data_IF_133129803323
#
_entry.id   IF_133129803323
#
_cell.length_a   1.000
_cell.length_b   1.000
_cell.length_c   1.000
_cell.angle_alpha   90.00
_cell.angle_beta   90.00
_cell.angle_gamma   90.00
#
_symmetry.space_group_name_H-M   'P 1'
#
loop_
_entity.id
_entity.type
_entity.pdbx_description
1 polymer ?
#
# COMPACT_ATOMS: atom_id res chain seq x y z
N UNK A 1 -21.55 2.35 -26.63
CA UNK A 1 -21.44 2.74 -25.27
C UNK A 1 -21.82 4.49 -25.59
N UNK A 2 -22.72 5.50 -24.94
CA UNK A 2 -23.15 6.75 -24.83
C UNK A 2 -22.02 7.62 -24.66
N UNK A 3 -21.69 8.73 -25.13
CA UNK A 3 -20.55 9.65 -24.63
C UNK A 3 -20.97 10.45 -23.45
N UNK A 4 -20.73 11.17 -22.61
CA UNK A 4 -21.06 11.89 -21.30
C UNK A 4 -20.60 12.91 -20.92
N UNK A 5 -19.19 13.42 -20.69
CA UNK A 5 -18.50 14.14 -20.58
C UNK A 5 -17.50 15.06 -21.28
N UNK A 6 -16.93 13.87 -22.37
CA UNK A 6 -15.93 14.13 -23.31
C UNK A 6 -16.32 14.94 -24.66
N UNK A 7 -16.20 15.52 -25.42
CA UNK A 7 -16.51 16.26 -27.03
C UNK A 7 -16.12 15.19 -27.61
N UNK A 8 -17.00 14.56 -28.80
CA UNK A 8 -16.89 13.81 -30.34
C UNK A 8 -15.50 14.43 -31.12
N UNK A 9 -14.64 13.70 -31.57
CA UNK A 9 -13.95 14.59 -32.75
C UNK A 9 -13.39 15.49 -31.75
N UNK A 10 -12.78 15.35 -30.01
CA UNK A 10 -11.47 16.54 -29.69
C UNK A 10 -11.27 15.36 -28.05
N UNK A 11 -10.08 15.47 -28.31
CA UNK A 11 -9.21 15.02 -27.50
C UNK A 11 -9.35 15.65 -26.24
N UNK A 12 -9.91 14.67 -24.84
CA UNK A 12 -9.85 15.52 -23.65
C UNK A 12 -8.67 16.82 -23.40
N UNK A 13 -7.54 16.11 -23.54
CA UNK A 13 -6.25 17.00 -23.60
C UNK A 13 -6.00 17.99 -24.29
N UNK A 14 -7.09 18.43 -25.39
CA UNK A 14 -7.57 19.56 -26.37
C UNK A 14 -8.18 20.53 -25.68
N UNK A 15 -9.21 20.27 -24.36
CA UNK A 15 -10.50 20.40 -23.87
C UNK A 15 -9.42 21.99 -23.11
N UNK A 16 -8.28 21.79 -22.41
CA UNK A 16 -7.94 22.59 -21.16
C UNK A 16 -6.30 23.25 -21.72
N UNK A 17 -5.96 24.07 -21.35
CA UNK A 17 -4.82 25.07 -21.73
C UNK A 17 -3.41 24.29 -21.01
N UNK A 18 -2.14 24.45 -21.42
CA UNK A 18 -1.16 23.39 -20.59
C UNK A 18 -0.13 24.29 -20.66
N UNK A 19 0.96 24.35 -19.57
CA UNK A 19 2.12 25.03 -19.77
C UNK A 19 3.25 23.88 -18.92
N UNK A 20 4.26 24.50 -19.22
CA UNK A 20 5.71 23.97 -18.66
C UNK A 20 6.04 24.41 -17.55
N UNK A 21 6.38 23.65 -16.41
CA UNK A 21 6.33 24.26 -14.91
C UNK A 21 7.70 23.26 -14.79
N UNK A 22 8.32 24.07 -13.48
CA UNK A 22 9.23 23.14 -12.82
C UNK A 22 8.91 22.66 -11.71
N UNK A 23 8.79 21.39 -11.05
CA UNK A 23 8.66 20.72 -10.09
C UNK A 23 9.95 20.54 -9.00
N UNK A 24 9.98 21.16 -7.74
CA UNK A 24 10.83 21.05 -6.92
C UNK A 24 10.30 20.55 -5.26
N UNK A 25 10.69 20.22 -4.86
CA UNK A 25 10.58 19.48 -3.74
C UNK A 25 11.87 19.76 -2.84
N UNK A 26 12.20 20.73 -1.58
CA UNK A 26 12.79 20.40 -0.79
C UNK A 26 13.01 20.44 0.59
N UNK A 27 13.74 20.01 1.66
CA UNK A 27 13.31 19.34 2.86
C UNK A 27 12.98 20.45 3.74
N UNK A 28 13.18 20.23 5.34
CA UNK A 28 13.01 21.53 6.11
C UNK A 28 14.27 22.37 6.47
N UNK A 29 15.66 22.04 5.36
CA UNK A 29 16.58 22.74 5.39
C UNK A 29 16.93 23.26 4.23
N UNK A 30 15.03 23.80 3.78
CA UNK A 30 15.52 23.80 2.25
C UNK A 30 16.21 23.35 1.00
N UNK A 31 16.71 22.23 1.44
CA UNK A 31 17.91 21.62 0.53
C UNK A 31 16.73 20.65 -0.59
N UNK A 32 17.26 21.46 -1.79
CA UNK A 32 16.49 20.39 -3.01
C UNK A 32 16.60 18.72 -2.84
N UNK A 33 15.39 18.27 -2.59
CA UNK A 33 15.49 16.75 -2.80
C UNK A 33 15.32 16.19 -3.46
N UNK A 34 14.62 16.99 -4.66
CA UNK A 34 13.83 16.54 -5.72
C UNK A 34 13.65 17.70 -7.03
N UNK A 35 14.13 17.77 -7.78
CA UNK A 35 13.51 18.42 -9.06
C UNK A 35 13.54 18.30 -10.84
N UNK A 36 12.26 18.66 -11.15
CA UNK A 36 12.28 18.33 -12.80
C UNK A 36 11.96 18.86 -13.36
N UNK A 37 12.71 19.53 -14.30
CA UNK A 37 12.08 21.01 -15.22
C UNK A 37 11.33 20.88 -16.59
N UNK A 38 10.81 21.88 -17.06
CA UNK A 38 9.92 21.50 -18.34
C UNK A 38 8.74 20.46 -18.32
N UNK A 39 8.40 20.31 -16.97
CA UNK A 39 7.40 19.28 -17.01
C UNK A 39 5.64 20.22 -17.59
N UNK A 40 5.33 19.52 -18.68
CA UNK A 40 3.83 19.67 -19.39
C UNK A 40 2.68 19.44 -18.19
N UNK A 41 2.43 20.43 -17.57
CA UNK A 41 0.82 19.99 -16.92
C UNK A 41 -0.39 20.88 -17.39
N UNK A 42 -1.58 20.61 -16.81
CA UNK A 42 -2.89 21.36 -17.09
C UNK A 42 -2.45 23.09 -16.10
N UNK A 43 -2.76 24.41 -16.47
CA UNK A 43 -2.51 25.51 -15.89
C UNK A 43 -3.28 25.38 -15.07
N UNK A 44 -4.56 24.81 -14.72
CA UNK A 44 -5.37 25.04 -13.50
C UNK A 44 -4.98 24.13 -12.54
N UNK A 45 -3.75 23.19 -12.52
CA UNK A 45 -3.77 22.48 -11.46
C UNK A 45 -3.15 23.29 -10.65
N UNK A 46 -2.70 22.78 -9.12
CA UNK A 46 -1.78 23.87 -8.73
C UNK A 46 -0.62 23.31 -8.31
N UNK A 47 0.23 24.03 -8.17
CA UNK A 47 1.73 23.77 -7.50
C UNK A 47 2.26 22.50 -6.94
N UNK A 48 1.04 22.58 -5.60
CA UNK A 48 1.69 21.26 -5.04
C UNK A 48 1.06 19.59 -5.88
N UNK A 49 0.02 19.90 -6.67
CA UNK A 49 -0.50 18.94 -8.03
C UNK A 49 0.71 18.51 -8.53
N UNK A 50 1.34 19.55 -9.08
CA UNK A 50 2.30 19.36 -10.26
C UNK A 50 3.44 18.93 -9.11
N UNK A 51 3.99 19.08 -8.11
CA UNK A 51 4.92 18.49 -7.27
C UNK A 51 4.73 17.04 -6.77
N UNK A 52 3.58 16.80 -6.58
CA UNK A 52 3.15 15.75 -6.27
C UNK A 52 3.44 14.61 -7.32
N UNK A 53 2.52 14.86 -8.21
CA UNK A 53 2.68 14.24 -9.99
C UNK A 53 3.32 13.57 -10.17
N UNK A 54 4.87 14.86 -10.31
CA UNK A 54 5.81 14.91 -10.88
C UNK A 54 6.90 13.71 -10.13
N UNK A 55 6.82 13.69 -8.54
CA UNK A 55 7.53 13.45 -8.05
C UNK A 55 7.39 12.01 -7.66
N UNK A 56 6.02 11.47 -7.97
CA UNK A 56 4.89 10.10 -7.26
C UNK A 56 4.75 9.14 -8.08
N UNK A 57 4.30 9.67 -9.54
CA UNK A 57 3.66 9.06 -10.13
C UNK A 57 4.16 9.02 -11.76
N UNK A 58 5.34 10.37 -12.23
CA UNK A 58 5.72 10.04 -13.56
C UNK A 58 6.44 8.23 -13.12
N UNK A 59 6.83 7.88 -14.32
CA UNK A 59 6.98 6.65 -14.49
C UNK A 59 8.79 6.88 -15.23
N UNK A 60 9.79 6.22 -14.80
CA UNK A 60 10.98 6.74 -15.67
C UNK A 60 12.28 7.21 -14.66
N UNK A 61 13.73 6.70 -14.56
CA UNK A 61 14.47 7.33 -13.72
C UNK A 61 15.18 8.89 -14.44
N UNK A 62 15.27 9.92 -13.03
CA UNK A 62 15.38 11.70 -13.91
C UNK A 62 16.93 11.35 -14.86
N UNK A 63 16.60 12.16 -15.69
CA UNK A 63 17.98 12.71 -16.58
C UNK A 63 17.81 10.73 -17.71
N UNK A 64 16.81 10.19 -17.87
CA UNK A 64 16.99 9.43 -18.96
C UNK A 64 15.67 9.56 -19.92
N UNK A 65 15.69 9.11 -21.25
CA UNK A 65 14.03 9.18 -22.14
C UNK A 65 13.38 8.52 -21.70
N UNK A 66 13.34 7.44 -21.00
CA UNK A 66 12.10 6.79 -19.85
C UNK A 66 11.52 7.59 -18.98
N UNK A 67 11.61 9.17 -18.95
CA UNK A 67 11.10 9.84 -17.86
C UNK A 67 10.33 10.25 -18.52
N UNK A 68 8.64 10.13 -17.83
CA UNK A 68 7.83 10.81 -18.13
C UNK A 68 7.68 12.31 -17.51
N UNK A 69 7.79 12.90 -19.10
CA UNK A 69 7.37 14.65 -18.63
C UNK A 69 6.02 15.53 -18.76
N UNK A 70 5.15 15.06 -18.61
CA UNK A 70 3.93 15.17 -19.29
C UNK A 70 2.33 14.80 -18.59
N UNK A 71 1.54 15.09 -17.87
CA UNK A 71 0.77 14.25 -17.30
C UNK A 71 -0.10 14.33 -18.52
N UNK A 72 -0.04 14.31 -19.21
CA UNK A 72 -0.70 13.99 -20.93
C UNK A 72 -0.24 12.02 -20.51
N UNK A 73 1.02 11.82 -20.45
CA UNK A 73 2.18 10.59 -20.71
C UNK A 73 1.29 9.76 -19.73
N UNK A 74 1.02 10.28 -18.70
CA UNK A 74 0.67 9.63 -17.33
C UNK A 74 -0.84 9.20 -17.12
N UNK A 75 -1.58 9.87 -18.22
CA UNK A 75 -3.25 9.81 -17.84
C UNK A 75 -3.31 9.02 -19.34
N UNK A 76 -2.38 9.12 -20.70
CA UNK A 76 -2.55 8.09 -21.22
C UNK A 76 -2.10 6.77 -21.34
N UNK A 77 -0.78 6.96 -20.56
CA UNK A 77 -0.54 5.61 -19.70
C UNK A 77 -1.75 4.54 -19.45
N UNK A 78 -1.93 4.86 -18.14
CA UNK A 78 -2.98 4.34 -17.54
C UNK A 78 -4.55 4.44 -17.90
N UNK A 79 -4.93 5.26 -18.68
CA UNK A 79 -6.76 5.12 -19.41
C UNK A 79 -6.32 4.35 -20.67
N UNK A 80 -5.28 4.23 -21.66
CA UNK A 80 -5.34 3.57 -22.86
C UNK A 80 -4.94 2.20 -22.32
N UNK A 81 -4.10 2.19 -21.28
CA UNK A 81 -3.81 -0.19 -21.20
C UNK A 81 -5.66 -0.30 -20.51
N UNK A 82 -6.26 0.67 -19.71
CA UNK A 82 -7.66 -0.13 -18.73
C UNK A 82 -8.83 -0.17 -20.11
N UNK A 83 -8.62 0.94 -21.32
CA UNK A 83 -9.84 0.72 -22.64
C UNK A 83 -9.16 -0.06 -23.16
N UNK A 84 -7.99 -0.94 -23.74
CA UNK A 84 -7.63 -1.75 -24.77
C UNK A 84 -7.99 -2.99 -23.82
N UNK A 85 -7.85 -3.50 -22.71
CA UNK A 85 -8.62 -4.62 -21.79
C UNK A 85 -9.53 -4.39 -21.89
N UNK A 86 -10.52 -3.61 -21.60
CA UNK A 86 -11.70 -3.48 -22.06
C UNK A 86 -12.39 -4.37 -23.25
N UNK A 87 -11.70 -3.86 -24.71
CA UNK A 87 -12.08 -4.42 -25.57
C UNK A 87 -11.45 -5.88 -25.88
N UNK A 88 -10.11 -5.65 -25.88
CA UNK A 88 -9.59 -7.82 -25.22
C UNK A 88 -10.59 -8.58 -24.77
N UNK A 89 -10.92 -8.28 -23.71
CA UNK A 89 -11.53 -8.85 -22.49
C UNK A 89 -13.68 -8.65 -23.44
N UNK A 90 -13.81 -7.99 -24.45
CA UNK A 90 -15.54 -8.36 -25.10
C UNK A 90 -16.02 -7.02 -24.51
N UNK A 91 -15.75 -6.10 -23.61
CA UNK A 91 -16.72 -5.45 -23.02
C UNK A 91 -16.97 -4.48 -24.18
N UNK A 92 -15.88 -4.05 -24.66
CA UNK A 92 -16.21 -3.43 -25.78
C UNK A 92 -15.86 -3.60 -27.43
N UNK A 93 -16.48 -2.91 -28.28
CA UNK A 93 -16.21 -3.13 -29.64
C UNK A 93 -15.12 -1.38 -29.38
N UNK A 94 -14.36 -1.34 -30.54
CA UNK A 94 -13.19 -0.91 -30.99
C UNK A 94 -13.83 0.91 -30.70
N UNK A 95 -15.07 1.41 -31.23
CA UNK A 95 -15.34 2.54 -31.09
C UNK A 95 -16.17 2.95 -29.74
N UNK A 96 -16.21 2.09 -29.22
CA UNK A 96 -16.83 1.82 -27.74
C UNK A 96 -15.38 2.17 -26.79
N UNK A 97 -14.66 1.21 -27.28
CA UNK A 97 -13.20 1.66 -26.12
C UNK A 97 -12.47 2.96 -26.49
N UNK A 98 -12.70 3.80 -27.59
CA UNK A 98 -12.31 5.15 -27.82
C UNK A 98 -13.50 6.14 -27.18
N UNK A 99 -14.53 5.79 -26.91
CA UNK A 99 -14.90 6.58 -26.27
C UNK A 99 -14.99 6.30 -24.66
N UNK A 100 -15.04 5.04 -24.40
CA UNK A 100 -14.35 4.75 -23.07
C UNK A 100 -12.99 5.25 -22.21
N UNK A 101 -12.14 5.22 -23.39
CA UNK A 101 -10.94 6.27 -22.79
C UNK A 101 -11.02 7.84 -23.34
N UNK A 102 -11.30 8.24 -23.81
CA UNK A 102 -11.46 9.94 -23.68
C UNK A 102 -12.50 9.54 -22.68
N UNK A 103 -13.72 9.58 -22.04
CA UNK A 103 -14.42 9.71 -20.93
C UNK A 103 -13.50 9.27 -19.74
N UNK A 104 -12.72 8.57 -19.80
CA UNK A 104 -12.00 8.32 -18.88
C UNK A 104 -10.59 9.19 -18.46
N UNK A 105 -9.82 9.38 -19.41
CA UNK A 105 -8.95 11.00 -19.19
C UNK A 105 -9.73 11.77 -18.83
N UNK A 106 -11.04 12.27 -19.46
CA UNK A 106 -11.98 13.52 -18.82
C UNK A 106 -11.82 13.87 -17.93
N UNK A 107 -12.63 12.56 -17.12
CA UNK A 107 -12.98 12.30 -15.45
C UNK A 107 -11.40 12.46 -14.64
N UNK A 108 -10.30 12.24 -15.37
CA UNK A 108 -8.91 12.40 -14.46
C UNK A 108 -8.48 13.51 -14.59
N UNK A 109 -8.42 14.07 -16.03
CA UNK A 109 -7.88 15.38 -15.88
C UNK A 109 -8.38 16.53 -15.22
N UNK A 110 -9.92 16.53 -15.67
CA UNK A 110 -10.82 17.70 -14.63
C UNK A 110 -11.03 17.29 -13.20
N UNK A 111 -10.32 15.84 -12.83
CA UNK A 111 -10.14 16.01 -10.92
C UNK A 111 -11.75 15.32 -10.14
N UNK A 112 -12.36 14.70 -11.54
CA UNK A 112 -13.88 14.31 -11.16
C UNK A 112 -14.37 13.05 -10.72
N UNK A 113 -12.72 12.42 -11.39
CA UNK A 113 -12.17 10.95 -10.32
C UNK A 113 -10.91 10.97 -10.37
N UNK A 114 -10.05 9.66 -9.74
CA UNK A 114 -8.83 9.80 -9.68
C UNK A 114 -8.59 8.45 -9.33
N UNK A 115 -7.71 7.35 -9.61
CA UNK A 115 -7.64 5.66 -9.20
C UNK A 115 -6.79 5.95 -8.09
N UNK A 116 -6.91 4.79 -7.51
CA UNK A 116 -5.75 4.61 -6.73
C UNK A 116 -4.23 4.82 -7.06
N UNK A 117 -2.95 5.08 -5.84
CA UNK A 117 -1.83 4.92 -6.02
C UNK A 117 -1.13 4.23 -6.86
N UNK A 118 -0.94 2.46 -6.41
CA UNK A 118 -1.03 1.34 -7.29
C UNK A 118 -1.55 1.66 -8.66
N UNK A 119 -2.37 2.23 -9.73
CA UNK A 119 -2.75 1.87 -10.43
C UNK A 119 -1.85 2.99 -11.52
N UNK A 120 -1.67 4.10 -10.90
CA UNK A 120 -0.80 5.16 -11.03
C UNK A 120 0.78 4.84 -11.50
N UNK A 121 1.22 4.05 -10.38
CA UNK A 121 2.59 3.20 -10.45
C UNK A 121 2.81 2.37 -11.35
N UNK A 122 1.75 1.32 -11.72
CA UNK A 122 2.27 0.13 -12.10
C UNK A 122 1.24 0.10 -13.86
N UNK A 123 0.10 0.55 -14.12
CA UNK A 123 -0.80 0.41 -14.89
C UNK A 123 -0.20 0.62 -16.06
N UNK A 124 -0.27 0.24 -17.53
CA UNK A 124 0.35 0.21 -18.55
C UNK A 124 1.59 0.40 -18.45
N UNK A 125 3.00 0.32 -17.62
CA UNK A 125 4.72 0.34 -17.74
C UNK A 125 4.54 -0.59 -18.88
N UNK A 126 4.42 -2.16 -18.66
CA UNK A 126 4.66 -3.07 -19.78
C UNK A 126 3.73 -2.92 -20.70
N UNK A 127 2.57 -2.72 -21.09
CA UNK A 127 2.16 -1.90 -22.14
C UNK A 127 2.38 -1.00 -23.08
N UNK A 128 2.50 -0.34 -22.54
CA UNK A 128 2.91 1.54 -23.49
C UNK A 128 4.42 1.66 -23.73
N UNK A 129 5.23 0.93 -22.42
CA UNK A 129 6.73 1.11 -22.30
C UNK A 129 7.77 -0.09 -22.06
N UNK A 130 7.09 -1.47 -22.40
CA UNK A 130 7.88 -2.92 -22.57
C UNK A 130 8.31 -3.19 -21.12
N UNK A 131 8.11 -2.30 -20.38
CA UNK A 131 8.76 -2.30 -18.86
C UNK A 131 8.58 -3.68 -18.02
N UNK A 132 9.94 -4.52 -18.17
CA UNK A 132 9.76 -5.34 -17.18
C UNK A 132 9.69 -6.52 -18.31
N UNK A 133 9.73 -6.38 -19.34
CA UNK A 133 9.75 -7.73 -20.36
C UNK A 133 10.90 -8.97 -20.03
N UNK A 134 11.75 -8.19 -19.24
CA UNK A 134 13.13 -9.13 -19.13
C UNK A 134 13.20 -9.37 -17.78
N UNK A 135 11.66 -9.08 -16.97
CA UNK A 135 12.31 -9.24 -15.43
C UNK A 135 11.80 -10.61 -15.42
N UNK A 136 11.72 -11.31 -13.76
CA UNK A 136 11.86 -12.36 -12.86
C UNK A 136 10.00 -12.10 -12.89
N UNK A 137 9.48 -13.44 -12.48
CA UNK A 137 8.07 -13.84 -12.06
C UNK A 137 7.40 -12.26 -11.58
N UNK A 138 6.01 -11.80 -12.07
CA UNK A 138 5.56 -11.22 -11.62
C UNK A 138 4.35 -11.31 -10.46
N UNK A 139 3.02 -10.78 -10.39
CA UNK A 139 2.17 -10.67 -9.72
C UNK A 139 1.23 -12.31 -10.17
N UNK A 140 0.25 -12.18 -8.74
CA UNK A 140 -0.74 -13.85 -9.47
C UNK A 140 -1.94 -12.57 -10.41
N UNK A 141 -2.31 -13.57 -11.41
CA UNK A 141 -3.62 -13.07 -12.03
C UNK A 141 -4.38 -14.78 -12.17
N UNK A 142 -5.68 -14.25 -12.85
CA UNK A 142 -6.64 -15.33 -13.26
C UNK A 142 -6.14 -15.76 -14.45
N UNK A 143 -5.86 -16.90 -14.77
CA UNK A 143 -5.69 -17.43 -15.94
C UNK A 143 -7.76 -17.22 -16.54
N UNK A 144 -8.13 -16.71 -17.47
CA UNK A 144 -9.51 -17.06 -18.17
C UNK A 144 -9.79 -18.16 -18.78
N UNK A 145 -8.64 -19.13 -18.78
CA UNK A 145 -8.97 -20.36 -19.86
C UNK A 145 -9.16 -21.17 -18.65
N UNK A 146 -8.38 -21.75 -17.39
CA UNK A 146 -8.50 -22.20 -16.58
C UNK A 146 -9.13 -21.75 -15.33
N UNK A 147 -9.54 -20.49 -15.06
CA UNK A 147 -10.29 -19.88 -13.61
C UNK A 147 -8.98 -19.97 -12.99
N UNK A 148 -8.02 -21.04 -12.42
CA UNK A 148 -6.92 -20.54 -11.55
C UNK A 148 -6.15 -19.51 -11.47
N UNK A 149 -5.94 -19.63 -10.46
CA UNK A 149 -4.39 -18.13 -10.03
C UNK A 149 -3.42 -19.03 -10.31
N UNK A 150 -2.80 -18.03 -11.70
CA UNK A 150 -1.30 -18.18 -11.76
C UNK A 150 -0.32 -17.29 -11.51
N UNK A 151 0.70 -17.13 -11.64
CA UNK A 151 2.01 -16.28 -11.28
C UNK A 151 2.81 -15.95 -13.04
N UNK A 152 2.44 -14.57 -13.10
CA UNK A 152 3.09 -13.79 -14.15
C UNK A 152 4.15 -14.12 -14.56
N UNK A 153 4.95 -14.45 -15.84
CA UNK A 153 5.76 -14.47 -15.83
C UNK A 153 6.93 -12.98 -16.19
N UNK A 154 6.23 -12.11 -16.40
CA UNK A 154 7.28 -10.86 -15.77
C UNK A 154 6.65 -9.59 -15.33
N UNK A 155 7.42 -8.83 -14.30
CA UNK A 155 6.57 -7.87 -13.57
C UNK A 155 6.13 -6.90 -14.27
N UNK A 156 4.80 -6.53 -13.99
CA UNK A 156 3.81 -5.46 -14.73
C UNK A 156 3.20 -5.76 -15.90
N UNK A 157 3.24 -6.93 -16.78
CA UNK A 157 2.30 -7.60 -17.86
C UNK A 157 0.79 -7.68 -16.89
N UNK A 158 1.24 -8.21 -15.72
CA UNK A 158 -0.28 -8.25 -14.82
C UNK A 158 -0.42 -7.24 -13.60
N UNK A 159 0.29 -5.78 -14.07
CA UNK A 159 0.19 -4.98 -12.26
C UNK A 159 -0.88 -4.97 -11.48
N UNK A 160 0.21 -4.66 -10.41
CA UNK A 160 -0.85 -4.23 -9.43
C UNK A 160 -1.42 -3.21 -9.39
N UNK A 161 -2.47 -3.55 -9.31
CA UNK A 161 -4.00 -2.21 -9.13
C UNK A 161 -4.27 -1.88 -7.87
N UNK A 162 -4.54 -2.45 -7.08
CA UNK A 162 -5.05 -2.39 -5.71
C UNK A 162 -4.09 -1.69 -4.38
N UNK A 163 -4.93 -1.27 -3.72
CA UNK A 163 -4.18 -0.10 -2.83
C UNK A 163 -4.44 -1.09 -1.37
N UNK A 164 -5.43 -1.87 -0.98
CA UNK A 164 -5.78 -2.37 -0.08
C UNK A 164 -5.96 -4.09 -0.38
N UNK A 165 -5.26 -4.58 0.95
CA UNK A 165 -5.22 -6.30 1.10
C UNK A 165 -5.56 -6.53 2.83
N UNK A 166 -6.11 -7.51 2.69
CA UNK A 166 -6.55 -8.33 3.65
C UNK A 166 -5.90 -9.82 4.12
N UNK A 167 -5.06 -10.07 4.60
CA UNK A 167 -4.90 -11.36 4.95
C UNK A 167 -4.93 -11.94 6.41
N UNK A 168 -4.58 -13.48 6.22
CA UNK A 168 -4.97 -14.39 6.96
C UNK A 168 -3.95 -15.22 7.20
N UNK A 169 -3.97 -15.47 9.28
CA UNK A 169 -2.76 -16.35 9.16
C UNK A 169 -3.06 -17.00 10.16
N UNK A 170 -2.83 -18.50 10.19
CA UNK A 170 -2.95 -19.47 10.67
C UNK A 170 -1.88 -19.78 11.99
N UNK A 171 -2.12 -20.76 13.13
CA UNK A 171 -0.85 -20.37 14.23
C UNK A 171 0.12 -21.82 13.64
N UNK A 172 0.81 -21.74 12.51
CA UNK A 172 1.80 -22.69 12.36
C UNK A 172 2.96 -21.49 12.03
N UNK A 173 4.09 -21.77 12.26
CA UNK A 173 5.47 -21.25 11.59
C UNK A 173 5.33 -21.12 9.47
N UNK A 174 5.39 -21.81 9.15
CA UNK A 174 4.77 -22.10 7.79
C UNK A 174 3.88 -20.37 7.28
N UNK A 175 2.94 -20.71 8.17
CA UNK A 175 1.58 -19.95 8.10
C UNK A 175 1.74 -18.12 8.34
N UNK A 176 2.60 -18.43 9.12
CA UNK A 176 3.08 -16.90 9.91
C UNK A 176 4.60 -16.60 8.73
N UNK A 177 5.29 -17.01 8.43
CA UNK A 177 6.07 -16.46 7.57
C UNK A 177 5.64 -16.56 5.96
N UNK A 178 4.60 -17.52 5.60
CA UNK A 178 4.08 -17.22 4.23
C UNK A 178 3.53 -15.68 4.50
N UNK A 179 3.05 -15.47 5.29
CA UNK A 179 2.43 -13.96 5.91
C UNK A 179 3.87 -12.57 5.38
N UNK A 180 4.86 -12.95 6.23
CA UNK A 180 5.75 -12.06 5.91
C UNK A 180 6.08 -11.63 4.48
N UNK A 181 6.55 -13.48 3.57
CA UNK A 181 6.73 -13.01 2.43
C UNK A 181 6.01 -12.20 1.35
N UNK A 182 4.58 -12.58 2.20
CA UNK A 182 2.87 -12.28 0.75
C UNK A 182 3.30 -10.38 1.43
N UNK A 183 3.05 -10.08 2.69
CA UNK A 183 3.05 -8.83 2.99
C UNK A 183 4.45 -8.29 1.97
N UNK A 184 5.91 -8.54 2.05
CA UNK A 184 7.06 -7.70 1.20
C UNK A 184 6.56 -8.42 -0.38
N UNK A 185 5.56 -9.09 -0.70
CA UNK A 185 5.63 -8.95 -2.33
C UNK A 185 4.01 -7.50 -2.74
N UNK A 186 3.40 -7.71 -2.05
CA UNK A 186 2.40 -7.07 -1.59
C UNK A 186 2.57 -5.23 -1.54
N UNK A 187 3.75 -5.07 -0.82
CA UNK A 187 4.77 -3.85 -0.49
C UNK A 187 5.14 -3.28 -1.32
N UNK A 188 6.14 -3.90 -2.32
CA UNK A 188 6.97 -4.11 -3.30
C UNK A 188 6.26 -3.18 -4.51
N UNK A 189 4.91 -3.48 -4.89
CA UNK A 189 4.19 -3.01 -5.93
C UNK A 189 3.55 -1.81 -5.76
N UNK A 190 3.31 -1.42 -4.62
CA UNK A 190 2.58 -0.33 -3.66
C UNK A 190 1.39 -0.44 -2.90
N UNK A 191 1.24 -1.49 -2.72
CA UNK A 191 0.05 -1.84 -2.32
C UNK A 191 -0.08 -1.91 -0.12
N UNK A 192 -0.90 -1.57 0.31
CA UNK A 192 -1.03 -1.79 2.35
C UNK A 192 -1.61 -2.82 2.66
N UNK A 193 -1.19 -3.50 3.47
CA UNK A 193 -1.51 -5.06 4.22
C UNK A 193 -2.24 -4.87 5.23
N UNK A 194 -3.75 -5.73 5.96
CA UNK A 194 -4.10 -5.33 7.14
C UNK A 194 -4.26 -7.15 6.85
N UNK A 195 -3.82 -7.53 8.63
CA UNK A 195 -3.89 -8.58 9.02
C UNK A 195 -4.41 -8.79 10.59
N UNK A 196 -5.16 -9.88 10.88
CA UNK A 196 -5.63 -10.18 12.52
C UNK A 196 -4.66 -10.99 13.18
N UNK A 197 -4.16 -10.56 13.74
CA UNK A 197 -3.00 -12.03 14.66
C UNK A 197 -3.39 -12.77 15.47
N UNK A 198 -4.65 -12.14 15.82
CA UNK A 198 -5.49 -12.98 17.21
C UNK A 198 -5.74 -14.76 16.91
N UNK A 199 -5.02 -15.30 15.76
CA UNK A 199 -5.55 -16.61 15.51
C UNK A 199 -3.61 -17.37 16.05
N UNK A 200 -3.01 -16.36 16.02
CA UNK A 200 -1.54 -16.63 16.36
C UNK A 200 -1.57 -16.93 18.15
N UNK A 201 -0.92 -17.76 18.55
CA UNK A 201 -1.36 -18.68 20.15
C UNK A 201 -0.82 -17.17 21.27
N UNK A 202 -1.24 -17.26 21.88
CA UNK A 202 -0.43 -15.62 22.91
C UNK A 202 0.58 -16.26 23.68
N UNK A 203 1.62 -15.75 24.47
CA UNK A 203 2.38 -16.00 25.01
C UNK A 203 2.48 -16.93 26.26
N UNK A 204 1.15 -16.49 26.92
CA UNK A 204 0.84 -17.15 28.00
C UNK A 204 0.23 -18.59 27.85
N UNK A 205 0.15 -19.23 26.75
CA UNK A 205 -0.17 -20.90 26.30
C UNK A 205 1.16 -21.43 26.30
N UNK A 206 0.76 -22.88 25.74
CA UNK A 206 2.16 -23.74 25.99
C UNK A 206 2.42 -24.41 24.17
N UNK A 207 3.81 -24.48 24.02
CA UNK A 207 3.83 -25.55 22.56
C UNK A 207 4.18 -27.15 22.97
N UNK A 208 3.84 -27.40 22.00
CA UNK A 208 3.94 -29.11 22.05
C UNK A 208 4.96 -29.70 22.32
N UNK A 209 6.38 -29.10 22.12
CA UNK A 209 7.70 -29.52 22.61
C UNK A 209 7.88 -28.82 23.78
N UNK A 210 7.32 -28.50 24.72
CA UNK A 210 8.02 -27.46 25.68
C UNK A 210 8.12 -26.11 25.27
N UNK A 211 7.73 -25.56 26.33
CA UNK A 211 8.44 -24.04 26.38
C UNK A 211 7.05 -23.14 26.09
N UNK A 212 7.03 -21.78 25.91
CA UNK A 212 6.20 -20.41 25.89
C UNK A 212 6.36 -20.32 24.38
N UNK A 213 5.15 -19.70 23.45
CA UNK A 213 5.09 -19.36 22.52
C UNK A 213 5.78 -17.49 22.41
N UNK A 214 6.21 -16.99 21.43
CA UNK A 214 6.71 -15.84 21.21
C UNK A 214 5.68 -15.29 20.86
N UNK A 215 4.64 -14.99 21.08
CA UNK A 215 3.21 -14.61 21.08
C UNK A 215 3.59 -13.76 19.63
N UNK A 216 2.02 -13.36 19.28
CA UNK A 216 2.01 -12.07 17.99
C UNK A 216 2.38 -11.03 17.82
N UNK A 217 2.99 -10.29 18.85
CA UNK A 217 4.12 -9.29 18.82
C UNK A 217 5.31 -9.27 18.67
N UNK A 218 6.01 -10.56 19.02
CA UNK A 218 7.29 -10.86 18.53
C UNK A 218 7.35 -11.55 16.69
N UNK A 219 5.81 -11.80 16.26
CA UNK A 219 6.21 -11.74 14.91
C UNK A 219 5.69 -10.77 14.34
N UNK A 220 5.19 -9.86 14.99
CA UNK A 220 4.46 -8.11 14.63
C UNK A 220 5.89 -7.32 14.03
N UNK A 221 7.27 -7.84 15.09
CA UNK A 221 8.37 -6.83 15.15
C UNK A 221 9.12 -7.77 13.40
N UNK A 222 8.97 -8.92 13.18
CA UNK A 222 9.58 -9.34 11.86
C UNK A 222 8.73 -8.45 10.45
N UNK A 223 7.13 -8.48 10.83
CA UNK A 223 6.57 -7.59 9.81
C UNK A 223 6.42 -6.22 9.97
N UNK A 224 6.99 -5.60 10.65
CA UNK A 224 7.33 -4.10 11.14
C UNK A 224 8.69 -4.07 10.04
N UNK A 225 9.74 -4.76 10.55
CA UNK A 225 11.48 -4.89 9.61
C UNK A 225 10.48 -5.39 8.09
N UNK A 226 9.93 -6.04 7.49
CA UNK A 226 9.35 -6.18 6.24
C UNK A 226 9.20 -5.02 5.60
N UNK A 227 8.03 -4.37 6.06
CA UNK A 227 8.03 -3.11 6.15
C UNK A 227 8.17 -1.96 5.49
N UNK A 228 9.60 -2.15 6.54
CA UNK A 228 10.73 -1.46 6.86
C UNK A 228 11.81 -1.15 5.69
N UNK A 229 11.93 -2.52 5.39
CA UNK A 229 13.25 -2.65 4.42
C UNK A 229 12.67 -2.90 3.10
N UNK A 230 11.42 -3.17 2.75
CA UNK A 230 10.61 -2.82 1.37
C UNK A 230 10.11 -1.55 1.02
N UNK A 231 10.65 -1.00 0.18
CA UNK A 231 10.17 0.04 -0.13
C UNK A 231 9.33 0.01 -2.01
N UNK A 232 7.73 0.95 -1.00
CA UNK A 232 6.70 0.67 -2.31
C UNK A 232 7.00 1.14 -3.59
N UNK A 233 6.48 0.36 -4.44
CA UNK A 233 6.76 0.67 -5.35
C UNK A 233 7.94 1.47 -6.44
N UNK A 234 8.53 0.79 -5.92
CA UNK A 234 10.00 1.66 -6.39
C UNK A 234 10.51 2.87 -6.08
N UNK A 235 9.51 3.70 -4.73
CA UNK A 235 9.79 4.58 -4.18
C UNK A 235 10.30 5.31 -3.29
N UNK A 236 10.52 6.30 -2.71
CA UNK A 236 11.06 6.20 -1.38
C UNK A 236 10.23 6.17 -0.69
N UNK A 237 8.75 5.78 -0.89
CA UNK A 237 7.48 5.58 0.63
C UNK A 237 7.92 4.16 1.28
N UNK A 238 7.31 4.37 2.52
CA UNK A 238 7.64 3.32 3.65
C UNK A 238 6.26 2.52 2.91
N UNK A 239 6.20 1.47 3.32
CA UNK A 239 4.98 0.21 2.93
C UNK A 239 4.39 0.52 4.33
N UNK A 240 2.72 0.42 4.11
CA UNK A 240 1.74 0.80 5.04
C UNK A 240 1.02 -0.64 5.69
N UNK A 241 0.92 -0.95 6.58
CA UNK A 241 0.49 -2.35 7.54
C UNK A 241 -0.84 -1.56 8.53
N UNK A 242 -1.47 -2.22 8.84
CA UNK A 242 -2.72 -2.61 9.68
C UNK A 242 -2.47 -3.84 10.42
N UNK A 243 -2.35 -4.41 11.54
CA UNK A 243 -2.62 -5.20 12.53
C UNK A 243 -3.52 -5.01 13.30
N UNK A 244 -4.16 -5.95 14.03
CA UNK A 244 -5.67 -6.16 14.82
C UNK A 244 -5.20 -7.51 15.79
N UNK A 245 -5.68 -7.25 16.83
CA UNK A 245 -5.94 -8.17 18.00
C UNK A 245 -7.30 -8.22 18.49
N UNK A 246 -7.78 -9.31 19.04
CA UNK A 246 -9.13 -9.28 19.62
C UNK A 246 -9.17 -9.02 20.51
N UNK A 247 -9.86 -8.17 21.68
CA UNK A 247 -9.96 -7.74 23.28
C UNK A 247 -9.79 -8.94 24.04
N UNK A 248 -10.12 -9.94 23.81
CA UNK A 248 -9.86 -11.21 24.07
C UNK A 248 -8.72 -12.05 24.30
N UNK A 249 -8.10 -11.55 23.53
CA UNK A 249 -6.31 -12.27 23.50
C UNK A 249 -5.61 -12.17 24.52
N UNK A 250 -5.09 -13.20 24.81
CA UNK A 250 -3.80 -12.94 26.07
C UNK A 250 -2.88 -12.25 26.00
N UNK A 251 -2.21 -11.59 24.83
CA UNK A 251 -1.29 -10.67 24.88
C UNK A 251 -1.91 -9.20 24.45
N UNK A 252 -3.37 -9.13 25.16
CA UNK A 252 -4.16 -7.55 24.37
C UNK A 252 -3.62 -6.63 25.03
N UNK A 253 -2.89 -6.58 26.46
CA UNK A 253 -2.72 -5.48 27.14
C UNK A 253 -1.35 -4.90 26.10
N UNK A 254 -0.28 -5.84 26.17
CA UNK A 254 1.11 -5.76 25.52
C UNK A 254 0.85 -5.58 23.83
N UNK A 255 -0.12 -5.54 23.50
CA UNK A 255 -0.41 -5.15 21.77
C UNK A 255 -1.24 -3.51 22.75
N UNK A 256 -2.00 -3.02 23.17
CA UNK A 256 -2.13 -1.84 23.29
C UNK A 256 -1.11 -1.15 23.55
N UNK A 257 -0.05 -1.29 24.83
CA UNK A 257 1.06 -1.05 24.94
C UNK A 257 1.76 -0.59 24.01
N UNK A 258 2.06 -1.48 23.33
CA UNK A 258 3.56 -1.82 22.09
C UNK A 258 4.37 -0.58 21.82
N UNK A 259 3.11 0.49 20.94
CA UNK A 259 3.90 1.62 20.82
C UNK A 259 4.58 2.71 21.59
N UNK A 260 3.27 2.79 22.45
CA UNK A 260 3.96 3.41 23.66
C UNK A 260 5.61 3.39 24.40
N UNK A 261 5.42 1.96 24.88
CA UNK A 261 6.61 1.61 25.25
C UNK A 261 7.41 1.87 24.28
N UNK A 262 7.39 1.77 22.51
CA UNK A 262 8.93 1.83 21.87
C UNK A 262 8.84 2.75 21.45
N UNK A 263 7.55 4.10 22.06
CA UNK A 263 8.29 5.51 22.05
C UNK A 263 8.82 5.94 22.65
N UNK A 264 8.82 5.88 23.75
CA UNK A 264 9.68 5.68 25.95
C UNK A 264 11.02 5.74 24.87
N UNK A 265 11.46 4.62 24.44
CA UNK A 265 13.00 3.80 23.64
C UNK A 265 13.46 5.06 22.94
N UNK A 266 13.06 5.56 21.81
CA UNK A 266 13.24 6.73 20.98
C UNK A 266 13.25 7.92 21.15
N UNK A 267 12.56 8.34 22.51
CA UNK A 267 13.01 9.72 23.36
C UNK A 267 14.50 9.50 24.20
N UNK A 268 14.19 8.39 24.82
CA UNK A 268 15.87 7.89 25.39
C UNK A 268 17.37 8.16 24.45
N UNK A 269 16.63 7.68 22.82
CA UNK A 269 17.65 7.79 22.20
C UNK A 269 17.85 9.65 21.52
N UNK A 270 16.15 10.22 21.59
CA UNK A 270 16.96 11.10 21.12
C UNK A 270 17.85 12.47 22.13
N UNK A 271 17.47 12.09 23.37
CA UNK A 271 18.05 12.80 24.41
C UNK A 271 19.51 12.39 24.42
N UNK A 272 20.14 11.55 24.08
CA UNK A 272 21.63 11.00 23.78
C UNK A 272 21.94 11.63 22.60
N UNK A 273 21.06 12.62 21.64
CA UNK A 273 21.86 12.82 20.01
C UNK A 273 21.38 12.22 19.11
N UNK A 274 20.50 11.46 19.18
CA UNK A 274 20.22 10.67 18.46
C UNK A 274 18.85 11.71 17.25
N UNK A 275 18.73 11.67 15.92
CA UNK A 275 17.87 12.38 15.12
C UNK A 275 16.56 11.89 15.32
N UNK A 276 15.65 12.87 15.91
CA UNK A 276 14.15 12.82 16.12
C UNK A 276 13.11 12.64 14.97
N UNK A 277 14.00 12.87 13.47
CA UNK A 277 13.55 13.11 12.48
C UNK A 277 12.83 12.24 12.32
N UNK A 278 11.25 12.08 11.50
CA UNK A 278 10.67 11.10 10.72
C UNK A 278 11.14 9.54 10.28
N UNK A 279 12.26 10.17 9.35
CA UNK A 279 13.36 9.15 9.44
C UNK A 279 15.00 8.96 9.66
N UNK A 280 14.70 9.67 10.88
CA UNK A 280 16.23 9.95 11.72
C UNK A 280 16.60 8.59 12.57
N UNK A 281 17.51 8.26 13.11
CA UNK A 281 17.82 7.14 13.70
C UNK A 281 17.29 6.39 14.46
N UNK A 282 17.22 7.68 15.88
CA UNK A 282 15.88 7.47 16.88
C UNK A 282 14.58 6.43 16.64
N UNK A 283 13.87 7.20 15.49
CA UNK A 283 12.69 6.07 14.95
C UNK A 283 13.07 4.63 14.42
N UNK A 284 14.04 5.32 13.39
CA UNK A 284 14.80 4.06 12.47
C UNK A 284 15.22 2.84 13.38
N UNK A 285 14.97 3.17 14.39
CA UNK A 285 16.06 1.73 15.19
C UNK A 285 15.14 1.32 16.39
N UNK A 286 13.58 1.64 16.70
CA UNK A 286 12.55 0.75 17.44
C UNK A 286 11.43 0.36 16.48
N UNK A 287 10.59 -0.49 17.11
CA UNK A 287 9.22 -1.37 16.78
C UNK A 287 8.13 -0.87 16.31
N UNK A 288 7.80 -1.06 15.31
CA UNK A 288 6.25 -0.80 15.18
C UNK A 288 5.80 0.01 14.86
N UNK A 289 7.07 1.05 13.89
CA UNK A 289 6.96 2.30 13.33
C UNK A 289 6.33 1.84 11.93
N UNK A 290 6.10 1.16 11.34
CA UNK A 290 5.42 1.31 10.22
C UNK A 290 4.23 0.05 9.87
N UNK A 291 3.68 0.07 11.16
CA UNK A 291 2.14 0.15 11.59
C UNK A 291 1.05 0.64 12.36
N UNK A 292 -0.23 -0.03 12.03
CA UNK A 292 -1.12 0.59 12.62
C UNK A 292 -1.28 -0.59 13.83
N UNK A 293 -1.96 -0.02 14.81
CA UNK A 293 -2.47 -1.12 15.80
C UNK A 293 -3.79 -0.79 16.06
N UNK A 294 -4.69 -1.74 15.95
CA UNK A 294 -5.78 -1.63 16.09
C UNK A 294 -6.47 -2.55 16.71
N UNK A 295 -7.30 -2.24 18.50
CA UNK A 295 -7.96 -3.88 18.99
C UNK A 295 -9.25 -3.35 18.06
N UNK A 296 -9.61 -4.74 17.94
CA UNK A 296 -10.72 -5.26 17.58
C UNK A 296 -11.67 -5.60 18.80
N UNK A 297 -12.60 -4.70 19.09
CA UNK A 297 -13.62 -4.85 20.63
C UNK A 297 -14.54 -5.40 20.01
N UNK A 298 -14.96 -6.32 20.65
CA UNK A 298 -16.14 -7.29 20.42
C UNK A 298 -17.54 -6.39 21.18
N UNK A 299 -18.70 -6.89 20.66
CA UNK A 299 -19.91 -6.34 21.40
C UNK A 299 -19.60 -6.61 23.03
N UNK A 300 -19.76 -7.98 23.39
CA UNK A 300 -19.23 -9.06 24.41
C UNK A 300 -18.89 -8.09 25.67
N UNK A 301 -17.63 -7.77 25.03
CA UNK A 301 -16.76 -6.56 25.87
C UNK A 301 -17.07 -5.62 25.94
N UNK A 302 -17.55 -4.98 24.59
CA UNK A 302 -18.18 -3.34 25.08
C UNK A 302 -19.37 -3.42 25.95
N UNK A 303 -20.37 -4.34 26.26
CA UNK A 303 -21.60 -4.48 26.91
C UNK A 303 -21.12 -5.08 28.20
N UNK A 304 -19.74 -5.41 28.65
CA UNK A 304 -18.82 -5.86 30.25
C UNK A 304 -18.42 -4.84 30.20
N UNK A 305 -17.81 -3.56 29.81
CA UNK A 305 -17.47 -2.58 30.33
C UNK A 305 -18.68 -1.30 30.76
N UNK A 306 -19.92 -1.40 29.82
CA UNK A 306 -21.34 -0.82 30.30
C UNK A 306 -21.57 -1.14 31.72
N UNK A 307 -21.64 -2.88 31.92
CA UNK A 307 -22.28 -3.53 32.37
C UNK A 307 -21.26 -3.14 34.21
N UNK A 308 -19.67 -2.86 33.64
CA UNK A 308 -18.55 -3.12 34.56
C UNK A 308 -18.79 -4.44 35.47
N UNK A 309 -18.64 -5.24 34.71
CA UNK A 309 -18.43 -6.68 34.39
C UNK A 309 -17.23 -6.80 34.08
N UNK A 310 -16.06 -7.85 34.66
CA UNK A 310 -14.83 -8.36 34.79
C UNK A 310 -14.45 -9.45 33.28
N UNK A 311 -13.83 -8.85 32.73
CA UNK A 311 -13.37 -9.28 31.45
C UNK A 311 -12.52 -10.02 31.49
N UNK A 312 -12.41 -11.55 30.77
CA UNK A 312 -11.42 -12.46 30.88
C UNK A 312 -10.45 -12.70 29.53
N UNK A 313 -9.52 -12.94 29.29
CA UNK A 313 -8.45 -12.74 28.16
C UNK A 313 -8.84 -14.27 28.17
N UNK A 314 -8.51 -14.95 27.08
CA UNK A 314 -8.77 -16.49 26.22
C UNK A 314 -7.53 -17.07 25.74
N UNK A 315 -7.05 -18.09 25.84
CA UNK A 315 -6.29 -18.88 25.23
C UNK A 315 -6.97 -18.76 23.93
N UNK A 316 -6.36 -18.98 22.42
CA UNK A 316 -6.27 -18.53 21.39
C UNK A 316 -6.56 -19.98 20.71
N UNK A 317 -5.96 -21.36 21.48
CA UNK A 317 -6.05 -22.92 21.37
C UNK A 317 -7.11 -23.64 21.94
N UNK A 318 -7.55 -22.87 22.84
CA UNK A 318 -8.40 -24.08 23.84
C UNK A 318 -9.75 -23.24 24.36
N UNK A 319 -10.08 -22.19 24.06
CA UNK A 319 -10.48 -20.74 24.65
C UNK A 319 -10.79 -21.11 26.24
N UNK A 320 -10.01 -21.63 27.11
CA UNK A 320 -9.57 -21.62 28.21
C UNK A 320 -9.47 -19.96 29.24
N UNK A 321 -10.15 -19.65 30.08
CA UNK A 321 -9.67 -18.48 30.55
C UNK A 321 -8.02 -18.43 30.92
N UNK A 322 -7.77 -17.47 30.83
CA UNK A 322 -6.09 -17.27 30.85
C UNK A 322 -6.04 -15.97 32.57
N UNK A 323 -6.38 -15.03 31.86
CA UNK A 323 -5.90 -13.77 32.75
C UNK A 323 -7.38 -13.41 32.83
N UNK A 324 -7.74 -12.67 34.24
CA UNK A 324 -8.92 -11.73 34.62
C UNK A 324 -8.43 -10.53 34.10
N UNK A 325 -8.89 -9.53 33.74
CA UNK A 325 -8.80 -7.99 33.31
C UNK A 325 -10.10 -7.04 34.36
N UNK A 326 -9.86 -6.23 34.96
CA UNK A 326 -10.72 -5.28 35.90
C UNK A 326 -11.08 -3.98 35.08
#
# INVERSE_FOLDING_TARGET
MKRVFSKPNLSPFDEVEWEKRTAEITDDSGKVIFKQEGVEVPKYWSLLATKVVVSKYFYGEQGTSERETSVRQLMHRVCRTIANWGIADGYFNKEDGEIFYNELVWLCLNQYGAFNSPVWFNTGLYHEYGVGKNSGRGNWHVNPRTGEAERAATQYEYPQGSACFIQSVQDNMEDIMRLAYSEAMLFKYGSGTGSDLSPIRSTREKLSGGGRPSGPLSFLKVYDQVANVVKSGGKTRRAAKMNTLRDWHGDIEEFIDAKQKEEKKAWALIEQGYSGSYNGDAYGSVMYQNENLSVRASDEFMQAAIDKKEWWTRATTTGANLEKKD
#
